data_IF_305677853814
#
_entry.id   IF_305677853814
#
_cell.length_a   1.000
_cell.length_b   1.000
_cell.length_c   1.000
_cell.angle_alpha   90.00
_cell.angle_beta   90.00
_cell.angle_gamma   90.00
#
_symmetry.space_group_name_H-M   'P 1'
#
loop_
_entity.id
_entity.type
_entity.pdbx_description
1 polymer ?
#
# COMPACT_ATOMS: atom_id res chain seq x y z
N UNK A 1 -8.74 24.66 -3.93
CA UNK A 1 -7.91 24.31 -4.44
C UNK A 1 -7.87 23.80 -5.86
N UNK A 2 -6.93 23.66 -6.66
CA UNK A 2 -7.14 23.35 -8.28
C UNK A 2 -6.79 21.74 -8.14
N UNK A 3 -7.04 20.52 -9.20
CA UNK A 3 -7.04 19.62 -8.92
C UNK A 3 -6.08 19.19 -10.17
N UNK A 4 -5.02 18.91 -10.81
CA UNK A 4 -4.66 17.61 -11.69
C UNK A 4 -4.43 16.74 -11.57
N UNK A 5 -5.20 15.75 -12.51
CA UNK A 5 -5.00 14.18 -12.13
C UNK A 5 -5.01 13.35 -13.09
N UNK A 6 -3.78 12.51 -12.60
CA UNK A 6 -2.86 11.28 -13.74
C UNK A 6 -2.42 10.41 -13.13
N UNK A 7 -1.83 9.91 -13.72
CA UNK A 7 -1.13 8.62 -13.20
C UNK A 7 -0.18 9.15 -12.11
N UNK A 8 0.37 8.44 -11.07
CA UNK A 8 1.52 9.09 -10.21
C UNK A 8 2.70 8.77 -10.68
N UNK A 9 3.28 7.95 -11.96
CA UNK A 9 3.99 8.54 -12.27
C UNK A 9 4.49 9.45 -13.35
N UNK A 10 3.24 9.51 -14.15
CA UNK A 10 3.10 10.83 -15.28
C UNK A 10 3.08 12.31 -14.23
N UNK A 11 2.37 12.80 -13.09
CA UNK A 11 2.81 13.44 -12.52
C UNK A 11 3.91 13.77 -11.50
N UNK A 12 4.61 12.76 -11.56
CA UNK A 12 5.88 12.64 -11.09
C UNK A 12 6.94 13.30 -12.57
N UNK A 13 6.99 12.73 -13.34
CA UNK A 13 7.83 12.84 -14.52
C UNK A 13 7.38 14.80 -14.91
N UNK A 14 6.02 14.73 -14.90
CA UNK A 14 5.56 16.56 -14.97
C UNK A 14 6.57 17.28 -14.22
N UNK A 15 6.33 16.96 -12.91
CA UNK A 15 7.44 17.54 -12.05
C UNK A 15 8.71 18.11 -12.28
N UNK A 16 8.86 16.82 -12.18
CA UNK A 16 10.58 16.54 -12.93
C UNK A 16 10.86 17.55 -14.52
N UNK A 17 9.67 17.68 -15.22
CA UNK A 17 10.38 18.02 -16.18
C UNK A 17 9.82 19.80 -15.99
N UNK A 18 9.04 20.30 -14.91
CA UNK A 18 8.92 21.68 -15.12
C UNK A 18 9.65 21.72 -14.18
N UNK A 19 10.21 21.15 -13.23
CA UNK A 19 10.93 21.95 -12.12
C UNK A 19 10.50 23.34 -10.77
N UNK A 20 11.54 23.84 -11.06
CA UNK A 20 11.18 25.03 -10.19
C UNK A 20 9.93 26.51 -10.69
N UNK A 21 9.89 25.35 -12.07
CA UNK A 21 8.72 26.71 -13.30
C UNK A 21 7.46 25.99 -12.36
N UNK A 22 7.57 24.62 -12.53
CA UNK A 22 6.00 24.12 -12.12
C UNK A 22 5.27 25.12 -11.00
N UNK A 23 4.27 24.72 -11.75
CA UNK A 23 2.37 25.82 -11.33
C UNK A 23 2.17 24.43 -10.04
N UNK A 24 2.66 23.68 -9.44
CA UNK A 24 2.04 22.83 -8.67
C UNK A 24 2.63 23.34 -6.79
N UNK A 25 1.36 23.12 -6.08
CA UNK A 25 1.94 23.36 -5.05
C UNK A 25 2.11 22.12 -4.08
N UNK A 26 1.70 21.25 -4.36
CA UNK A 26 1.69 20.16 -3.84
C UNK A 26 1.58 18.68 -4.57
N UNK A 27 2.29 17.89 -4.77
CA UNK A 27 2.17 16.34 -5.11
C UNK A 27 1.55 15.64 -4.32
N UNK A 28 0.48 15.02 -4.50
CA UNK A 28 -0.07 13.62 -3.66
C UNK A 28 -0.54 12.59 -4.40
N UNK A 29 0.30 11.55 -4.06
CA UNK A 29 0.31 10.42 -4.31
C UNK A 29 0.08 8.87 -3.61
N UNK A 30 -0.26 7.64 -4.34
CA UNK A 30 0.15 6.44 -2.92
C UNK A 30 1.09 5.94 -3.58
N UNK A 31 1.44 5.12 -2.00
CA UNK A 31 2.92 4.35 -2.30
C UNK A 31 4.08 5.67 -1.78
N UNK A 32 4.57 4.77 -0.74
CA UNK A 32 5.79 5.27 -0.20
C UNK A 32 7.02 5.04 -1.25
N UNK A 33 7.30 4.54 -1.97
CA UNK A 33 7.85 4.09 -2.99
C UNK A 33 8.36 5.46 -3.93
N UNK A 34 6.76 5.60 -4.61
CA UNK A 34 6.51 6.89 -5.25
C UNK A 34 7.22 7.95 -4.67
N UNK A 35 6.61 8.37 -2.98
CA UNK A 35 7.21 9.56 -2.58
C UNK A 35 8.84 9.47 -2.13
N UNK A 36 8.90 8.54 -2.04
CA UNK A 36 10.74 8.47 -2.27
C UNK A 36 11.36 8.99 -3.14
N UNK A 37 10.83 8.33 -4.71
CA UNK A 37 11.11 8.58 -5.91
C UNK A 37 11.16 9.86 -6.08
N UNK A 38 9.52 10.65 -5.83
CA UNK A 38 9.86 12.02 -6.15
C UNK A 38 11.27 12.63 -5.28
N UNK A 39 10.93 12.11 -3.79
CA UNK A 39 12.10 13.15 -3.39
C UNK A 39 13.51 13.20 -3.90
N UNK A 40 14.05 11.86 -4.40
CA UNK A 40 15.10 11.75 -4.99
C UNK A 40 15.15 12.18 -6.60
N UNK A 41 13.75 12.36 -6.90
CA UNK A 41 14.41 13.50 -8.28
C UNK A 41 14.05 15.17 -8.27
N UNK A 42 14.47 15.21 -6.57
CA UNK A 42 14.89 16.46 -6.37
C UNK A 42 13.34 17.76 -6.77
N UNK A 43 12.12 17.28 -6.75
CA UNK A 43 10.80 18.04 -6.70
C UNK A 43 9.68 18.07 -5.71
N UNK A 44 10.74 17.72 -4.55
CA UNK A 44 9.90 17.74 -3.34
C UNK A 44 11.01 18.63 -2.53
N UNK A 45 10.15 19.61 -1.51
CA UNK A 45 11.04 20.29 -0.68
C UNK A 45 10.74 19.92 0.84
N UNK A 46 11.46 20.50 1.76
CA UNK A 46 10.78 20.11 3.11
C UNK A 46 9.68 21.41 3.44
N UNK A 47 9.05 20.17 4.77
CA UNK A 47 7.99 20.78 4.82
C UNK A 47 8.18 20.92 6.30
N UNK A 48 8.44 21.41 6.70
CA UNK A 48 8.69 21.72 8.30
C UNK A 48 7.26 22.23 9.25
N UNK A 49 6.73 21.38 9.93
CA UNK A 49 5.38 21.49 10.87
C UNK A 49 5.21 20.61 12.10
N UNK A 50 4.95 21.16 13.12
CA UNK A 50 5.24 20.82 14.05
C UNK A 50 3.64 19.68 14.05
N UNK A 51 2.90 20.17 13.37
CA UNK A 51 1.24 19.31 13.52
C UNK A 51 1.38 18.29 12.38
N UNK A 52 2.27 18.54 11.35
CA UNK A 52 2.70 16.91 10.40
C UNK A 52 3.32 16.23 11.47
N UNK A 53 4.46 16.62 12.05
CA UNK A 53 5.38 15.81 13.30
C UNK A 53 4.67 15.39 14.14
N UNK A 54 3.29 15.96 15.07
CA UNK A 54 3.11 15.41 15.57
C UNK A 54 1.86 14.11 14.86
N UNK A 55 1.34 14.31 14.15
CA UNK A 55 0.07 13.81 13.63
C UNK A 55 0.19 12.43 12.96
N UNK A 56 1.40 12.56 12.28
CA UNK A 56 2.25 11.70 11.68
C UNK A 56 3.36 10.48 12.11
N UNK A 57 3.05 9.74 12.43
CA UNK A 57 4.21 8.97 12.85
C UNK A 57 5.09 8.51 12.41
N UNK A 58 6.55 8.78 12.67
CA UNK A 58 7.90 8.81 12.27
C UNK A 58 8.53 7.69 11.46
N UNK A 59 7.55 6.28 11.37
CA UNK A 59 7.32 5.59 10.31
C UNK A 59 7.42 5.75 9.51
N UNK A 60 6.07 6.62 8.65
CA UNK A 60 4.87 7.11 7.82
C UNK A 60 5.47 8.40 7.23
N UNK A 61 6.32 9.25 7.76
CA UNK A 61 7.25 10.19 6.55
C UNK A 61 8.23 10.43 6.58
N UNK A 62 9.01 11.25 5.63
CA UNK A 62 10.31 11.19 5.38
C UNK A 62 10.95 11.76 6.15
N UNK A 63 12.36 11.31 6.73
CA UNK A 63 12.98 11.76 8.30
C UNK A 63 13.34 13.48 7.90
N UNK A 64 13.67 13.75 6.74
CA UNK A 64 13.79 15.29 6.46
C UNK A 64 12.90 16.14 6.14
N UNK A 65 11.47 15.05 6.24
CA UNK A 65 10.57 16.03 5.82
C UNK A 65 9.85 16.51 4.63
N UNK A 66 10.04 15.67 3.83
CA UNK A 66 9.80 15.54 2.05
C UNK A 66 8.31 15.44 1.15
N UNK A 67 8.33 14.43 2.38
CA UNK A 67 6.92 13.88 2.61
C UNK A 67 6.60 12.96 3.72
N UNK A 68 4.76 13.54 3.77
CA UNK A 68 4.13 12.41 4.91
C UNK A 68 3.50 11.50 4.78
N UNK A 69 2.56 10.84 4.86
CA UNK A 69 1.82 9.91 4.88
C UNK A 69 0.37 10.46 5.26
N UNK A 70 -0.65 10.42 5.05
CA UNK A 70 -2.01 11.02 4.94
C UNK A 70 -3.30 9.86 5.64
N UNK A 71 -2.97 8.65 4.89
CA UNK A 71 -3.67 7.56 4.86
C UNK A 71 -2.97 6.58 4.46
N UNK A 72 -3.34 5.23 5.62
CA UNK A 72 -2.78 4.07 5.60
C UNK A 72 -3.43 2.49 5.04
N UNK A 73 -2.83 1.79 3.94
CA UNK A 73 -3.59 0.58 3.77
C UNK A 73 -2.44 -0.63 4.30
N UNK A 74 -3.10 -1.86 4.63
CA UNK A 74 -2.42 -3.07 4.89
C UNK A 74 -2.64 -3.74 3.08
N UNK A 75 -1.23 -4.07 3.52
CA UNK A 75 -1.20 -5.78 2.18
C UNK A 75 -1.75 -6.48 2.95
N UNK A 76 -3.04 -7.43 2.77
CA UNK A 76 -3.46 -8.66 3.54
C UNK A 76 -3.19 -9.87 2.53
N UNK A 77 -3.69 -10.72 3.09
CA UNK A 77 -4.26 -11.93 2.88
C UNK A 77 -5.83 -12.56 2.46
N UNK A 78 -6.15 -12.18 1.45
CA UNK A 78 -7.63 -12.41 1.09
C UNK A 78 -8.20 -13.31 1.03
N UNK A 79 -9.01 -14.43 1.73
CA UNK A 79 -9.08 -15.94 1.62
C UNK A 79 -10.37 -16.12 1.19
N UNK A 80 -10.55 -17.38 0.84
CA UNK A 80 -11.92 -18.18 0.93
C UNK A 80 -12.37 -18.22 1.93
N UNK A 81 -13.48 -17.64 2.38
CA UNK A 81 -14.08 -18.29 3.91
C UNK A 81 -14.46 -19.74 3.69
N UNK A 82 -14.74 -20.51 2.67
CA UNK A 82 -14.88 -21.93 2.98
C UNK A 82 -14.48 -23.00 2.58
N UNK A 83 -12.45 -22.54 1.77
CA UNK A 83 -12.01 -23.16 1.75
C UNK A 83 -10.78 -22.82 2.45
N UNK A 84 -10.83 -22.04 3.11
CA UNK A 84 -9.58 -21.42 4.39
C UNK A 84 -10.14 -21.27 5.60
N UNK A 85 -9.55 -21.89 6.99
CA UNK A 85 -10.19 -21.65 7.93
C UNK A 85 -9.00 -20.43 8.50
N UNK A 86 -9.09 -19.22 9.20
CA UNK A 86 -7.78 -18.45 9.30
C UNK A 86 -6.84 -18.68 10.55
N UNK A 87 -7.38 -19.86 11.18
CA UNK A 87 -5.76 -20.73 11.53
C UNK A 87 -4.64 -21.68 10.60
N UNK A 88 -5.12 -21.62 9.42
CA UNK A 88 -4.52 -21.66 8.54
C UNK A 88 -3.06 -20.74 7.84
N UNK A 89 -3.94 -19.52 8.20
CA UNK A 89 -3.11 -18.49 8.04
C UNK A 89 -1.85 -17.74 8.93
N UNK A 90 -0.60 -17.43 8.70
CA UNK A 90 0.30 -17.57 9.52
C UNK A 90 0.78 -15.39 8.85
N UNK A 91 1.05 -15.97 8.32
CA UNK A 91 3.13 -14.92 7.42
C UNK A 91 2.68 -14.86 6.28
N UNK A 92 3.02 -13.86 5.27
CA UNK A 92 3.51 -13.78 4.00
C UNK A 92 4.84 -15.06 3.45
N UNK A 93 5.33 -15.26 4.27
CA UNK A 93 6.65 -15.74 4.87
C UNK A 93 5.85 -17.64 4.11
N UNK A 94 4.78 -17.63 5.07
CA UNK A 94 4.03 -19.18 5.14
C UNK A 94 3.45 -19.27 3.85
N UNK A 95 3.10 -18.73 2.79
CA UNK A 95 2.38 -18.89 1.80
C UNK A 95 3.69 -19.41 0.76
N UNK A 96 5.14 -19.17 0.58
CA UNK A 96 5.96 -20.14 0.04
C UNK A 96 5.72 -21.36 0.82
N UNK A 97 5.09 -22.13 1.29
CA UNK A 97 5.43 -23.31 1.37
C UNK A 97 4.42 -24.33 0.45
N UNK A 98 4.91 -25.44 0.44
CA UNK A 98 4.36 -26.18 -0.82
C UNK A 98 2.67 -26.27 -0.60
N UNK A 99 2.35 -26.90 0.60
CA UNK A 99 0.55 -26.89 1.06
C UNK A 99 0.03 -25.66 0.10
N UNK A 100 0.36 -24.43 -0.30
CA UNK A 100 -0.13 -23.45 -0.62
C UNK A 100 -0.45 -23.41 -2.59
N UNK A 101 0.38 -24.56 -3.13
CA UNK A 101 0.89 -24.70 -4.61
C UNK A 101 -0.67 -24.67 -5.38
N UNK A 102 -0.82 -24.17 -6.59
CA UNK A 102 -2.04 -23.84 -6.83
C UNK A 102 -2.55 -23.04 -6.43
N UNK A 103 -2.48 -22.52 -4.97
CA UNK A 103 -3.39 -21.94 -4.18
C UNK A 103 -4.11 -20.42 -4.07
N UNK A 104 -2.44 -20.06 -4.62
CA UNK A 104 -2.17 -18.04 -4.55
C UNK A 104 -2.51 -17.90 -5.61
N UNK A 105 -3.47 -16.44 -5.46
CA UNK A 105 -3.11 -15.45 -6.61
C UNK A 105 -2.31 -14.08 -6.13
N UNK A 106 -1.98 -13.18 -6.69
CA UNK A 106 -1.44 -12.23 -6.71
C UNK A 106 -1.57 -11.28 -8.37
N UNK A 107 -1.57 -10.27 -8.45
CA UNK A 107 -1.16 -9.30 -9.52
C UNK A 107 0.40 -8.99 -9.78
N UNK A 108 0.94 -8.53 -10.86
CA UNK A 108 1.84 -8.80 -11.71
C UNK A 108 3.33 -7.69 -10.72
N UNK A 109 4.12 -8.25 -11.23
CA UNK A 109 5.32 -7.56 -10.33
C UNK A 109 5.59 -6.13 -10.82
N UNK A 110 5.18 -5.73 -11.82
CA UNK A 110 4.94 -4.43 -13.02
C UNK A 110 4.18 -3.12 -11.42
N UNK A 111 3.56 -3.90 -10.63
CA UNK A 111 2.73 -3.01 -9.92
C UNK A 111 3.51 -2.27 -8.50
N UNK A 112 3.42 -1.18 -8.54
CA UNK A 112 4.07 -0.50 -7.16
C UNK A 112 4.10 -1.63 -5.67
N UNK A 113 2.73 -1.71 -5.59
CA UNK A 113 2.12 -2.28 -3.76
C UNK A 113 3.11 -3.68 -3.86
N UNK A 114 2.90 -4.48 -5.22
CA UNK A 114 4.13 -5.97 -5.02
C UNK A 114 5.35 -5.34 -4.71
N UNK A 115 6.11 -4.51 -5.58
CA UNK A 115 7.11 -3.97 -5.62
C UNK A 115 8.25 -3.17 -4.04
N UNK A 116 6.35 -2.62 -3.54
CA UNK A 116 6.87 -2.06 -1.98
C UNK A 116 6.71 -3.50 -0.36
N UNK A 117 6.17 -4.44 -1.14
CA UNK A 117 5.48 -5.42 -0.48
C UNK A 117 7.10 -6.08 -0.15
N UNK A 118 7.82 -6.84 -1.48
CA UNK A 118 9.04 -7.64 -1.49
C UNK A 118 9.84 -6.41 -1.11
N UNK A 119 10.34 -5.09 -1.66
CA UNK A 119 10.43 -4.07 -0.62
C UNK A 119 11.10 -4.25 0.94
N UNK A 120 9.69 -4.29 1.49
CA UNK A 120 9.82 -4.95 3.07
C UNK A 120 10.24 -6.09 3.33
N UNK A 121 10.14 -7.05 2.53
CA UNK A 121 10.48 -8.65 2.86
C UNK A 121 12.45 -7.96 2.89
N UNK A 122 12.59 -7.22 1.82
CA UNK A 122 13.83 -7.44 1.38
C UNK A 122 14.60 -6.83 2.94
N UNK A 123 13.88 -6.03 3.34
CA UNK A 123 14.66 -5.32 4.60
C UNK A 123 14.44 -5.86 5.58
N UNK A 124 13.60 -6.83 5.83
CA UNK A 124 13.29 -7.57 7.17
C UNK A 124 14.30 -9.01 7.10
N UNK A 125 14.53 -9.10 5.92
CA UNK A 125 14.66 -11.20 5.86
C UNK A 125 16.15 -11.05 4.90
N UNK A 126 16.29 -10.16 4.27
CA UNK A 126 17.38 -10.18 2.78
C UNK A 126 17.16 -10.40 1.85
N UNK A 127 17.89 -9.94 1.18
CA UNK A 127 18.03 -10.09 -0.64
C UNK A 127 17.70 -11.87 -1.16
N UNK A 128 18.13 -12.52 -0.36
CA UNK A 128 18.37 -14.46 -0.79
C UNK A 128 16.58 -15.01 -0.24
N UNK A 129 16.53 -14.42 1.45
CA UNK A 129 15.59 -14.97 1.52
C UNK A 129 14.44 -14.31 0.44
N UNK A 130 14.25 -13.00 0.53
CA UNK A 130 13.15 -12.49 -0.50
C UNK A 130 13.45 -13.13 -1.77
N UNK A 131 14.30 -13.48 -2.45
CA UNK A 131 14.23 -14.50 -3.76
C UNK A 131 13.50 -15.23 -3.69
N UNK A 132 13.90 -16.01 -2.49
CA UNK A 132 13.71 -17.62 -2.66
C UNK A 132 11.97 -17.70 -2.12
N UNK A 133 11.42 -16.57 -1.40
CA UNK A 133 10.08 -15.95 -1.15
C UNK A 133 9.27 -15.89 -2.45
N UNK A 134 9.85 -15.11 -3.15
CA UNK A 134 9.40 -14.36 -4.43
C UNK A 134 9.35 -15.65 -5.60
N UNK A 135 10.17 -16.70 -5.64
CA UNK A 135 10.05 -17.61 -6.78
C UNK A 135 9.15 -18.78 -5.53
N UNK A 136 9.31 -19.29 -4.59
CA UNK A 136 8.03 -19.87 -4.06
C UNK A 136 6.21 -19.06 -4.00
N UNK A 137 6.49 -18.33 -4.18
CA UNK A 137 5.04 -17.69 -4.13
C UNK A 137 4.67 -17.62 -5.78
N UNK A 138 5.52 -17.18 -6.58
CA UNK A 138 5.30 -17.40 -8.29
C UNK A 138 4.84 -18.97 -8.54
N UNK A 139 5.84 -19.69 -7.68
CA UNK A 139 5.38 -21.47 -8.00
C UNK A 139 4.06 -21.87 -7.46
N UNK A 140 3.91 -21.06 -6.30
CA UNK A 140 2.54 -21.48 -5.92
C UNK A 140 1.04 -20.58 -6.28
N UNK A 141 1.42 -19.74 -7.54
CA UNK A 141 0.24 -19.03 -8.07
C UNK A 141 -0.30 -20.57 -8.86
N UNK A 142 -1.87 -19.90 -8.57
CA UNK A 142 -2.63 -20.86 -9.29
C UNK A 142 -3.00 -20.22 -10.66
N UNK A 143 -2.42 -18.83 -11.26
CA UNK A 143 -2.24 -18.68 -12.60
C UNK A 143 -1.03 -17.78 -12.31
N UNK A 144 -0.91 -17.11 -14.09
CA UNK A 144 -0.05 -16.46 -14.13
C UNK A 144 -0.35 -14.90 -13.36
N UNK A 145 0.43 -14.03 -13.26
CA UNK A 145 0.34 -12.69 -12.18
C UNK A 145 -0.72 -11.70 -13.58
N UNK A 146 -2.00 -11.54 -12.98
CA UNK A 146 -2.53 -10.51 -14.17
C UNK A 146 -3.77 -9.74 -13.45
N UNK A 147 -4.01 -8.71 -14.15
CA UNK A 147 -5.28 -8.07 -13.72
C UNK A 147 -4.99 -6.85 -12.22
N UNK A 148 -6.20 -6.66 -11.39
CA UNK A 148 -6.08 -5.76 -10.39
C UNK A 148 -6.47 -6.38 -9.15
N UNK A 149 -6.15 -5.91 -7.91
CA UNK A 149 -6.22 -6.69 -6.82
C UNK A 149 -7.54 -6.47 -6.61
N UNK A 150 -8.87 -6.56 -7.68
CA UNK A 150 -10.25 -6.88 -7.28
C UNK A 150 -10.41 -7.72 -8.01
N UNK A 151 -9.71 -7.96 -9.28
CA UNK A 151 -9.34 -9.23 -10.12
C UNK A 151 -8.95 -10.58 -9.22
N UNK A 152 -7.74 -10.23 -8.38
CA UNK A 152 -7.62 -11.44 -7.63
C UNK A 152 -9.00 -11.61 -6.48
N UNK A 153 -9.31 -10.84 -5.81
CA UNK A 153 -10.66 -10.97 -4.80
C UNK A 153 -11.79 -11.97 -5.60
N UNK A 154 -12.08 -10.68 -6.64
CA UNK A 154 -12.83 -11.95 -7.98
C UNK A 154 -12.41 -13.40 -8.13
N UNK A 155 -11.11 -13.83 -8.44
CA UNK A 155 -10.34 -14.98 -8.43
C UNK A 155 -10.82 -16.44 -7.33
N UNK A 156 -10.59 -15.82 -6.14
CA UNK A 156 -10.18 -15.97 -5.15
C UNK A 156 -12.10 -16.56 -4.28
N UNK A 157 -13.23 -15.55 -5.28
CA UNK A 157 -14.33 -16.02 -5.19
C UNK A 157 -15.13 -16.87 -5.77
N UNK A 158 -14.33 -17.23 -6.83
CA UNK A 158 -15.07 -17.68 -7.65
C UNK A 158 -13.88 -19.59 -7.75
N UNK A 159 -13.61 -19.50 -6.97
CA UNK A 159 -12.85 -20.61 -6.85
C UNK A 159 -11.49 -20.90 -7.61
N UNK A 160 -11.11 -19.65 -8.40
CA UNK A 160 -9.48 -20.24 -9.01
C UNK A 160 -8.35 -20.35 -8.03
N UNK A 161 -9.02 -19.64 -7.15
CA UNK A 161 -7.52 -19.83 -5.67
C UNK A 161 -8.14 -19.67 -4.51
N UNK A 162 -7.07 -19.81 -3.59
CA UNK A 162 -7.96 -20.02 -2.10
C UNK A 162 -7.37 -18.64 -1.09
N UNK A 163 -6.17 -17.58 -1.86
CA UNK A 163 -5.50 -16.61 -1.03
C UNK A 163 -5.49 -15.88 -1.99
N UNK A 164 -5.52 -14.53 -2.08
CA UNK A 164 -5.12 -13.51 -2.69
C UNK A 164 -4.13 -12.54 -1.86
N UNK A 165 -2.94 -11.89 -2.08
CA UNK A 165 -2.35 -10.79 -2.22
C UNK A 165 -2.85 -9.68 -2.87
N UNK A 166 -3.66 -8.92 -1.30
CA UNK A 166 -4.03 -7.47 -1.73
C UNK A 166 -4.00 -6.36 -0.69
N UNK A 167 -4.59 -4.72 -1.32
CA UNK A 167 -4.73 -3.79 -0.52
C UNK A 167 -5.74 -4.32 0.04
N UNK A 168 -6.03 -3.61 1.67
CA UNK A 168 -7.36 -3.78 2.46
C UNK A 168 -8.55 -3.05 1.42
N UNK A 169 -7.82 -1.56 1.29
CA UNK A 169 -9.26 -0.66 0.98
C UNK A 169 -10.11 -1.77 -0.99
N UNK A 170 -9.20 -1.64 -1.86
CA UNK A 170 -9.84 -2.27 -2.29
C UNK A 170 -11.50 -3.69 -2.14
N UNK A 171 -11.25 -4.03 -1.15
CA UNK A 171 -11.84 -5.36 -0.45
C UNK A 171 -13.07 -4.26 0.06
N UNK A 172 -13.03 -2.79 0.31
CA UNK A 172 -14.13 -2.18 1.03
C UNK A 172 -14.69 -1.63 -0.33
N UNK A 173 -13.80 -1.09 -1.39
CA UNK A 173 -14.46 -0.87 -2.20
C UNK A 173 -15.54 -1.96 -3.17
N UNK A 174 -15.06 -3.18 -3.18
CA UNK A 174 -16.26 -4.30 -3.34
C UNK A 174 -17.38 -4.07 -2.29
N UNK A 175 -17.06 -4.36 -1.18
CA UNK A 175 -18.53 -4.76 -0.04
C UNK A 175 -19.56 -3.26 -0.32
N UNK A 176 -18.87 -1.51 -0.55
CA UNK A 176 -19.33 -1.36 -0.84
C UNK A 176 -19.96 -0.43 -2.16
N UNK A 177 -19.61 -1.42 -3.24
CA UNK A 177 -19.98 -1.40 -4.51
C UNK A 177 -21.39 -1.40 -5.00
N UNK A 178 -21.88 -0.56 -6.02
CA UNK A 178 -23.16 -0.58 -6.17
C UNK A 178 -23.93 -1.83 -7.18
N UNK A 179 -22.73 -2.34 -7.36
CA UNK A 179 -22.95 -3.55 -8.74
C UNK A 179 -22.83 -4.87 -7.46
N UNK A 180 -23.81 -5.79 -7.43
CA UNK A 180 -24.27 -6.93 -6.64
C UNK A 180 -23.06 -8.10 -6.74
N UNK A 181 -22.87 -8.03 -7.90
CA UNK A 181 -21.85 -9.19 -7.95
C UNK A 181 -20.47 -9.01 -6.93
N UNK A 182 -19.89 -7.49 -7.01
CA UNK A 182 -19.12 -6.86 -6.78
C UNK A 182 -19.07 -7.27 -4.81
N UNK A 183 -20.25 -6.85 -4.05
CA UNK A 183 -20.85 -7.36 -2.88
C UNK A 183 -20.86 -8.61 -2.57
N UNK A 184 -21.15 -9.59 -3.76
CA UNK A 184 -21.19 -10.93 -3.55
C UNK A 184 -19.74 -11.44 -3.69
N UNK A 185 -18.68 -11.27 -4.45
CA UNK A 185 -17.45 -11.55 -4.10
C UNK A 185 -16.90 -10.82 -2.29
N UNK A 186 -17.35 -9.81 -1.83
CA UNK A 186 -16.68 -9.13 -1.22
C UNK A 186 -17.37 -10.28 0.28
N UNK A 187 -18.31 -10.88 0.04
CA UNK A 187 -19.35 -11.36 1.10
C UNK A 187 -18.66 -13.04 1.27
N UNK A 188 -17.93 -13.46 0.27
CA UNK A 188 -17.25 -14.89 0.15
C UNK A 188 -16.05 -14.84 0.64
N UNK A 189 -15.53 -13.93 0.93
CA UNK A 189 -13.93 -13.72 1.11
C UNK A 189 -13.61 -13.22 2.67
N UNK A 190 -12.69 -13.43 3.51
CA UNK A 190 -12.09 -13.21 4.53
C UNK A 190 -11.15 -12.10 4.31
N UNK A 191 -10.53 -11.19 5.53
CA UNK A 191 -9.06 -10.04 5.86
C UNK A 191 -8.90 -11.59 6.83
N UNK A 192 -7.23 -11.46 6.38
CA UNK A 192 -6.36 -11.80 7.36
C UNK A 192 -5.03 -11.07 7.48
N UNK A 193 -4.61 -10.42 8.62
CA UNK A 193 -3.42 -9.43 8.55
C UNK A 193 -2.47 -10.50 8.77
N UNK A 194 -1.10 -10.45 8.21
CA UNK A 194 -0.30 -11.58 8.26
C UNK A 194 0.99 -10.94 9.37
N UNK A 195 1.69 -12.09 9.40
CA UNK A 195 2.79 -11.06 10.17
C UNK A 195 2.31 -10.73 12.14
N UNK A 196 1.68 -10.95 12.65
CA UNK A 196 0.99 -10.89 13.61
C UNK A 196 1.78 -11.23 14.71
N UNK A 197 2.15 -12.32 14.98
CA UNK A 197 3.70 -12.90 15.96
C UNK A 197 4.95 -12.35 15.73
N UNK A 198 4.84 -11.72 14.35
CA UNK A 198 6.20 -11.08 14.20
C UNK A 198 6.52 -9.89 14.28
N UNK A 199 7.17 -9.13 12.91
CA UNK A 199 7.22 -7.75 12.35
C UNK A 199 5.87 -6.82 12.81
N UNK A 200 4.80 -7.79 12.21
CA UNK A 200 3.48 -7.10 11.54
C UNK A 200 3.28 -7.14 10.17
N UNK A 201 1.98 -6.81 9.96
CA UNK A 201 1.36 -6.59 8.67
C UNK A 201 1.81 -5.69 7.77
N UNK A 202 2.33 -5.67 6.04
CA UNK A 202 3.09 -4.91 5.37
C UNK A 202 2.04 -3.88 5.49
N UNK A 203 2.30 -2.19 5.86
CA UNK A 203 1.61 -0.99 5.11
C UNK A 203 2.28 -0.36 4.24
N UNK A 204 1.57 0.34 4.03
CA UNK A 204 1.55 1.87 3.24
C UNK A 204 1.02 2.86 3.22
N UNK A 205 1.47 3.89 2.22
CA UNK A 205 0.34 5.34 2.44
C UNK A 205 0.08 6.26 1.11
N UNK A 206 -0.77 6.40 1.37
CA UNK A 206 -1.29 7.48 0.71
C UNK A 206 -0.91 8.43 1.00
N UNK A 207 0.02 9.59 0.78
CA UNK A 207 0.60 10.69 1.04
C UNK A 207 1.44 12.43 0.32
N UNK A 208 1.63 12.90 0.67
CA UNK A 208 2.32 14.07 -0.44
C UNK A 208 3.38 14.67 0.56
N UNK A 209 3.58 15.69 -0.66
CA UNK A 209 5.04 16.70 -0.38
C UNK A 209 4.53 17.95 -0.78
N UNK A 210 4.76 18.92 -0.38
CA UNK A 210 5.62 20.22 -0.91
C UNK A 210 6.07 20.11 -2.29
N UNK A 211 5.78 20.88 -3.87
CA UNK A 211 6.38 20.64 -4.46
C UNK A 211 7.85 21.61 -4.48
N UNK A 212 9.06 21.80 -5.44
CA UNK A 212 9.91 22.35 -5.11
C UNK A 212 9.68 23.43 -5.93
N UNK A 213 9.23 24.11 -6.58
CA UNK A 213 8.22 25.23 -7.58
C UNK A 213 7.24 25.83 -6.77
N UNK A 214 6.74 25.57 -5.42
CA UNK A 214 5.67 26.09 -5.01
C UNK A 214 6.04 27.59 -4.62
N UNK A 215 5.08 28.33 -4.77
CA UNK A 215 5.38 29.99 -3.97
C UNK A 215 4.31 30.08 -3.33
N UNK A 216 3.33 28.94 -2.48
CA UNK A 216 1.94 28.40 -1.81
C UNK A 216 2.39 27.78 -0.87
N UNK A 217 4.00 27.47 -0.48
CA UNK A 217 4.55 26.67 0.48
C UNK A 217 3.73 26.45 2.01
N UNK A 218 3.29 27.67 2.77
CA UNK A 218 2.62 28.08 3.95
C UNK A 218 0.97 27.20 3.34
N UNK A 219 0.54 27.19 2.45
CA UNK A 219 -0.90 26.92 1.99
C UNK A 219 -0.96 25.62 1.99
N UNK A 220 0.40 25.15 1.11
CA UNK A 220 0.65 23.76 0.72
C UNK A 220 0.75 23.04 2.15
N UNK A 221 1.45 23.43 3.36
CA UNK A 221 1.76 22.76 4.49
C UNK A 221 0.24 22.85 5.21
N UNK A 222 -0.19 24.08 5.12
CA UNK A 222 -1.55 24.07 6.05
C UNK A 222 -3.06 22.63 5.53
N UNK A 223 -2.48 22.56 4.21
CA UNK A 223 -3.19 21.51 3.21
C UNK A 223 -2.74 20.27 4.05
N UNK A 224 -1.72 19.89 4.08
CA UNK A 224 -1.10 18.89 4.26
C UNK A 224 -1.78 18.46 5.88
N UNK A 225 -1.90 19.43 6.77
CA UNK A 225 -2.13 19.40 8.16
C UNK A 225 -3.65 19.03 8.48
N UNK A 226 -4.48 20.05 7.65
CA UNK A 226 -5.99 19.68 7.40
C UNK A 226 -5.92 17.95 6.93
N UNK A 227 -5.17 17.58 6.11
CA UNK A 227 -5.85 16.70 5.72
C UNK A 227 -5.43 15.16 6.73
N UNK A 228 -4.50 15.66 8.13
CA UNK A 228 -4.08 14.89 8.86
C UNK A 228 -5.08 15.07 10.02
N UNK A 229 -6.11 16.09 9.91
CA UNK A 229 -7.23 16.35 10.86
C UNK A 229 -8.08 15.37 11.28
N UNK A 230 -8.83 15.24 12.35
CA UNK A 230 -9.70 13.89 12.64
C UNK A 230 -11.13 14.22 12.05
N UNK A 231 -11.21 15.23 11.57
CA UNK A 231 -12.37 14.94 10.14
C UNK A 231 -12.49 14.56 8.92
N UNK A 232 -10.71 14.80 8.27
CA UNK A 232 -10.44 14.33 7.22
C UNK A 232 -9.92 12.77 7.49
N UNK A 233 -9.39 12.39 8.27
CA UNK A 233 -9.22 10.50 8.91
C UNK A 233 -10.25 9.91 8.59
N UNK A 234 -11.28 10.18 9.18
CA UNK A 234 -12.50 10.45 9.77
C UNK A 234 -13.26 9.75 8.20
N UNK A 235 -13.59 10.63 6.77
CA UNK A 235 -13.35 10.71 5.76
C UNK A 235 -12.86 9.61 4.75
N UNK A 236 -11.22 9.75 5.08
CA UNK A 236 -10.60 8.48 4.01
C UNK A 236 -10.65 7.33 4.65
N UNK A 237 -11.44 6.66 6.35
CA UNK A 237 -11.96 5.73 6.66
C UNK A 237 -13.04 5.22 5.72
N UNK A 238 -14.38 6.24 5.81
CA UNK A 238 -15.34 5.97 5.38
C UNK A 238 -15.56 6.01 3.92
N UNK A 239 -14.74 6.83 3.19
CA UNK A 239 -15.39 6.94 1.71
C UNK A 239 -14.09 6.54 0.91
N UNK A 240 -12.93 6.63 1.49
CA UNK A 240 -11.75 5.77 0.66
C UNK A 240 -11.42 4.19 1.04
N UNK A 241 -12.24 4.05 2.48
CA UNK A 241 -11.79 2.44 3.47
C UNK A 241 -10.32 2.44 3.55
N UNK A 242 -9.72 3.33 3.84
CA UNK A 242 -8.35 3.56 4.15
C UNK A 242 -8.23 3.96 5.76
N UNK A 243 -7.55 3.17 6.35
CA UNK A 243 -6.90 3.17 7.71
C UNK A 243 -6.53 4.99 7.92
N UNK A 244 -6.44 5.41 8.90
CA UNK A 244 -5.99 6.87 9.52
C UNK A 244 -4.41 6.92 9.54
N UNK A 245 -3.85 7.66 9.72
CA UNK A 245 -2.20 7.63 9.79
C UNK A 245 -1.88 7.01 11.32
N UNK A 246 -2.77 7.01 12.09
CA UNK A 246 -2.66 6.87 13.46
C UNK A 246 -3.85 5.68 13.37
N UNK A 247 -3.65 4.39 13.22
CA UNK A 247 -4.31 3.07 12.75
C UNK A 247 -5.29 2.78 13.85
N UNK A 248 -4.74 2.93 15.58
CA UNK A 248 -5.39 2.74 16.55
C UNK A 248 -7.19 3.66 16.65
N UNK A 249 -6.65 4.91 16.01
CA UNK A 249 -7.95 5.74 15.81
C UNK A 249 -9.06 5.92 14.66
N UNK A 250 -9.24 4.27 14.16
CA UNK A 250 -9.84 4.39 13.13
C UNK A 250 -11.21 4.53 13.69
N UNK A 251 -12.46 5.11 12.98
CA UNK A 251 -14.08 5.51 13.12
C UNK A 251 -14.65 5.03 12.15
N UNK A 252 -13.93 4.12 11.09
CA UNK A 252 -15.01 3.01 9.99
C UNK A 252 -15.53 2.39 10.66
N UNK A 253 -16.67 1.59 10.69
CA UNK A 253 -17.31 0.29 11.05
C UNK A 253 -16.99 -0.76 10.40
N UNK A 254 -16.70 -0.69 9.19
CA UNK A 254 -16.12 -1.76 7.83
C UNK A 254 -14.80 -1.48 7.98
N UNK A 255 -13.94 -0.74 8.66
CA UNK A 255 -12.43 -0.91 8.39
C UNK A 255 -12.56 -2.09 10.05
N UNK A 256 -13.10 -1.56 11.37
CA UNK A 256 -13.32 -2.16 12.65
C UNK A 256 -13.54 -3.29 12.18
N UNK A 257 -14.37 -3.58 11.33
CA UNK A 257 -14.94 -5.42 11.30
C UNK A 257 -14.05 -6.34 10.60
N UNK A 258 -12.82 -6.10 10.25
CA UNK A 258 -11.86 -6.79 10.02
C UNK A 258 -11.03 -7.31 11.11
N UNK A 259 -11.04 -6.20 12.03
CA UNK A 259 -10.04 -6.46 13.67
C UNK A 259 -9.14 -5.78 13.51
N UNK A 260 -8.57 -5.47 14.55
CA UNK A 260 -7.05 -4.83 15.12
C UNK A 260 -5.88 -5.75 14.43
N UNK A 261 -4.81 -4.84 13.95
CA UNK A 261 -3.46 -5.39 13.55
C UNK A 261 -2.63 -4.68 13.86
N UNK A 262 -1.29 -5.67 13.95
CA UNK A 262 0.10 -4.86 14.22
C UNK A 262 0.57 -4.68 12.86
N UNK A 263 0.71 -3.26 12.65
CA UNK A 263 1.58 -2.72 11.48
C UNK A 263 3.40 -3.03 11.75
N UNK A 264 3.77 -3.31 10.37
CA UNK A 264 5.28 -3.57 10.40
C UNK A 264 5.43 -1.87 10.75
N UNK A 265 6.47 -1.55 11.46
CA UNK A 265 6.91 -0.55 12.32
C UNK A 265 8.33 0.14 11.25
N UNK A 266 8.59 -0.63 10.25
CA UNK A 266 9.56 0.14 9.68
C UNK A 266 9.30 1.36 9.28
N UNK A 267 10.46 2.07 8.88
CA UNK A 267 10.48 3.24 8.44
C UNK A 267 10.32 3.36 6.79
N UNK A 268 8.96 3.64 6.12
CA UNK A 268 8.40 3.37 4.92
C UNK A 268 9.43 4.34 3.55
N UNK A 269 10.06 4.87 4.08
CA UNK A 269 11.19 5.60 3.18
C UNK A 269 12.45 4.19 2.37
N UNK A 270 12.11 3.17 3.06
CA UNK A 270 13.28 1.96 2.58
C UNK A 270 12.44 1.20 1.57
N UNK A 271 11.12 1.68 1.53
CA UNK A 271 10.23 0.99 0.47
C UNK A 271 10.88 1.27 -0.79
N UNK A 272 11.05 2.71 -0.75
CA UNK A 272 11.78 3.13 -1.92
C UNK A 272 13.16 3.13 -2.17
N UNK A 273 13.59 2.78 -1.17
CA UNK A 273 15.21 2.89 -1.07
C UNK A 273 15.63 1.24 -1.83
N UNK A 274 14.58 0.36 -1.45
CA UNK A 274 14.84 -1.21 -1.81
C UNK A 274 14.00 -1.13 -2.94
N UNK A 275 13.27 -0.52 -3.87
CA UNK A 275 12.51 -0.75 -4.81
C UNK A 275 12.96 -1.25 -6.00
N UNK A 276 14.43 -1.13 -6.17
CA UNK A 276 15.24 -1.41 -7.49
C UNK A 276 15.91 -2.42 -7.21
N UNK A 277 16.49 -2.72 -6.36
CA UNK A 277 16.32 -4.50 -5.82
C UNK A 277 15.26 -5.56 -5.59
N UNK A 278 13.96 -4.81 -5.24
CA UNK A 278 12.68 -5.90 -5.81
C UNK A 278 12.34 -5.85 -6.70
N UNK A 279 12.32 -5.05 -7.84
CA UNK A 279 12.34 -5.34 -8.86
C UNK A 279 13.14 -5.98 -9.48
N UNK A 280 14.31 -6.27 -9.48
CA UNK A 280 15.32 -7.23 -10.32
C UNK A 280 14.93 -8.50 -9.50
N UNK A 281 14.54 -8.80 -8.25
CA UNK A 281 14.18 -9.93 -7.38
C UNK A 281 13.28 -10.58 -8.08
N UNK A 282 12.22 -9.49 -8.46
CA UNK A 282 10.98 -9.87 -9.19
C UNK A 282 11.15 -10.85 -10.24
N UNK A 283 12.16 -10.28 -11.19
CA UNK A 283 12.39 -10.23 -12.98
C UNK A 283 13.52 -11.60 -12.37
N UNK A 284 14.20 -12.11 -11.58
CA UNK A 284 15.08 -13.35 -11.30
C UNK A 284 13.98 -14.68 -10.60
N UNK A 285 12.99 -14.10 -10.10
CA UNK A 285 11.45 -14.93 -9.55
C UNK A 285 11.01 -15.25 -10.62
N UNK A 286 10.92 -14.92 -11.81
CA UNK A 286 9.84 -14.93 -13.25
C UNK A 286 8.03 -14.53 -12.75
N UNK A 287 8.02 -13.58 -11.72
CA UNK A 287 6.90 -12.83 -11.43
C UNK A 287 6.96 -11.66 -11.89
N UNK A 288 6.27 -11.77 -13.34
CA UNK A 288 5.74 -11.17 -14.31
C UNK A 288 4.69 -10.37 -14.03
#
# INVERSE_FOLDING_TARGET
>A
VNVVKGSADQLIQRLVSEGKNSPADLLLTVDAGRLHRAKAADVLQPAKSKLLTKNVPASMRDPEGHWYGMTVRSRVLVYSKDRVKPSELSSYEALAKPEWKGRVVARSSSNIYNQSLLASIVAANGSDKALAWAKAIRKNMARSPRGSDRDQARAVAAGLADVAIMNTYYLGILANSSVAADREVAAKVGVFFPNQDGRGAHINVSGGGVAVGSKNKKEAIRFLEFLTSAKSQETFGNVNHEYPVIIGNNKSELLKSWGSFKADDVNLSVLGAKNAEAVKLFDLAGWE
#
